data_IF_458015286073
#
_entry.id   IF_458015286073
#
_cell.length_a   1.000
_cell.length_b   1.000
_cell.length_c   1.000
_cell.angle_alpha   90.00
_cell.angle_beta   90.00
_cell.angle_gamma   90.00
#
_symmetry.space_group_name_H-M   'P 1'
#
loop_
_entity.id
_entity.type
_entity.pdbx_description
1 polymer ?
#
# COMPACT_ATOMS: atom_id res chain seq x y z
N UNK A 1 -8.86 17.03 -19.53
CA UNK A 1 -9.18 15.94 -18.11
C UNK A 1 -9.42 14.52 -18.44
N UNK A 2 -8.78 13.61 -17.34
CA UNK A 2 -8.81 12.59 -17.67
C UNK A 2 -8.98 11.59 -16.68
N UNK A 3 -9.96 10.27 -16.90
CA UNK A 3 -9.74 9.47 -15.47
C UNK A 3 -9.47 8.44 -15.69
N UNK A 4 -9.08 7.81 -14.92
CA UNK A 4 -8.50 5.84 -15.33
C UNK A 4 -9.03 5.61 -13.96
N UNK A 5 -9.67 4.48 -14.25
CA UNK A 5 -9.95 3.17 -13.52
C UNK A 5 -9.43 2.24 -14.28
N UNK A 6 -8.60 1.36 -12.88
CA UNK A 6 -7.87 -0.36 -13.76
C UNK A 6 -8.95 -1.17 -12.29
N UNK A 7 -9.05 -2.41 -12.93
CA UNK A 7 -9.43 -3.58 -11.69
C UNK A 7 -8.43 -4.98 -12.35
N UNK A 8 -8.11 -5.22 -10.73
CA UNK A 8 -6.66 -6.18 -10.94
C UNK A 8 -7.62 -7.26 -9.84
N UNK A 9 -8.19 -8.80 -10.41
CA UNK A 9 -8.08 -9.58 -9.66
C UNK A 9 -6.53 -10.88 -9.19
N UNK A 10 -6.45 -11.36 -8.07
CA UNK A 10 -5.67 -12.31 -8.23
C UNK A 10 -6.49 -13.09 -7.41
N UNK A 11 -5.85 -14.95 -7.46
CA UNK A 11 -5.90 -15.57 -6.88
C UNK A 11 -4.85 -16.49 -6.32
N UNK A 12 -4.83 -16.96 -5.19
CA UNK A 12 -3.46 -17.28 -4.34
C UNK A 12 -4.11 -18.75 -4.01
N UNK A 13 -3.32 -19.96 -4.46
CA UNK A 13 -3.35 -21.00 -3.48
C UNK A 13 -2.06 -21.70 -3.05
N UNK A 14 -1.13 -21.42 -2.41
CA UNK A 14 0.51 -22.06 -1.77
C UNK A 14 0.16 -23.05 -0.74
N UNK A 15 0.98 -23.97 -0.86
CA UNK A 15 1.35 -24.49 0.17
C UNK A 15 2.76 -24.84 0.18
N UNK A 16 3.36 -25.24 1.38
CA UNK A 16 4.97 -25.91 1.67
C UNK A 16 5.00 -26.74 2.00
N UNK A 17 5.11 -28.36 1.44
CA UNK A 17 5.50 -29.50 1.94
C UNK A 17 6.32 -30.41 1.51
N UNK A 18 6.29 -31.61 2.05
CA UNK A 18 7.46 -32.71 1.70
C UNK A 18 6.24 -33.32 0.92
N UNK A 19 7.42 -34.13 -0.13
CA UNK A 19 6.32 -35.42 -1.40
C UNK A 19 5.68 -35.85 -0.63
N UNK A 20 6.13 -37.02 0.72
CA UNK A 20 5.29 -37.81 1.18
C UNK A 20 4.15 -37.24 2.06
N UNK A 21 3.44 -36.03 2.19
CA UNK A 21 2.81 -35.48 2.30
C UNK A 21 1.88 -34.34 1.43
N UNK A 22 2.04 -34.35 0.68
CA UNK A 22 1.74 -33.52 -0.78
C UNK A 22 -0.30 -34.19 -0.37
N UNK A 23 -0.75 -35.13 -0.04
CA UNK A 23 -2.03 -35.44 0.06
C UNK A 23 -2.69 -35.48 0.99
N UNK A 24 -1.57 -35.40 2.13
CA UNK A 24 -1.98 -35.27 3.54
C UNK A 24 -3.34 -34.18 4.51
N UNK A 25 -3.91 -34.06 4.96
CA UNK A 25 -4.84 -33.50 5.66
C UNK A 25 -4.36 -32.48 6.25
N UNK A 26 -2.57 -32.86 6.72
CA UNK A 26 -2.11 -31.32 7.53
C UNK A 26 -1.78 -30.36 6.20
N UNK A 27 -1.51 -30.81 5.10
CA UNK A 27 -0.82 -30.39 4.00
C UNK A 27 -2.37 -29.08 3.56
N UNK A 28 -3.10 -29.52 3.37
CA UNK A 28 -4.46 -28.84 2.85
C UNK A 28 -5.10 -28.20 3.92
N UNK A 29 -4.63 -28.04 4.87
CA UNK A 29 -5.13 -27.35 6.76
C UNK A 29 -4.28 -26.13 6.04
N UNK A 30 -2.99 -26.56 6.14
CA UNK A 30 -2.00 -25.51 6.14
C UNK A 30 -1.49 -24.55 4.65
N UNK A 31 -2.44 -25.04 3.69
CA UNK A 31 -2.71 -24.34 2.58
C UNK A 31 -2.85 -22.98 2.60
N UNK A 32 -2.37 -22.22 2.13
CA UNK A 32 -2.45 -20.45 2.03
C UNK A 32 -3.21 -19.78 0.89
N UNK A 33 -4.33 -19.40 0.71
CA UNK A 33 -5.44 -19.25 -0.40
C UNK A 33 -5.89 -17.83 0.59
N UNK A 34 -6.57 -17.27 -0.85
CA UNK A 34 -6.57 -16.00 -0.70
C UNK A 34 -7.09 -15.69 -2.21
N UNK A 35 -7.97 -14.16 -2.39
CA UNK A 35 -8.36 -13.64 -3.63
C UNK A 35 -8.26 -12.35 -3.27
N UNK A 36 -7.10 -11.34 -3.64
CA UNK A 36 -7.10 -9.99 -3.75
C UNK A 36 -7.40 -9.33 -4.74
N UNK A 37 -8.46 -7.79 -4.84
CA UNK A 37 -8.86 -7.17 -5.61
C UNK A 37 -8.40 -6.22 -5.36
N UNK A 38 -7.78 -5.39 -6.47
CA UNK A 38 -6.77 -4.11 -6.51
C UNK A 38 -7.86 -3.24 -7.56
N UNK A 39 -8.22 -1.95 -6.99
CA UNK A 39 -8.85 -1.18 -7.89
C UNK A 39 -8.15 0.13 -7.63
N UNK A 40 -7.13 0.66 -8.88
CA UNK A 40 -6.16 1.88 -8.15
C UNK A 40 -7.47 3.03 -9.33
N UNK A 41 -7.53 4.27 -9.05
CA UNK A 41 -8.16 5.42 -9.46
C UNK A 41 -7.72 6.33 -9.77
N UNK A 42 -7.43 7.16 -10.42
CA UNK A 42 -6.68 8.12 -10.42
C UNK A 42 -7.11 9.10 -11.66
N UNK A 43 -6.91 10.75 -11.56
CA UNK A 43 -7.34 11.59 -12.26
C UNK A 43 -6.23 12.81 -12.11
N UNK A 44 -6.28 12.94 -13.78
CA UNK A 44 -5.33 14.36 -14.01
C UNK A 44 -6.29 15.42 -14.96
N UNK A 45 -5.98 16.95 -13.75
CA UNK A 45 -6.72 17.97 -14.73
C UNK A 45 -5.93 19.14 -14.70
N UNK A 46 -6.07 20.21 -15.06
CA UNK A 46 -5.14 21.13 -14.87
C UNK A 46 -6.18 22.38 -14.24
N UNK A 47 -5.70 23.41 -13.19
CA UNK A 47 -5.89 23.96 -12.49
C UNK A 47 -5.65 25.21 -13.43
N UNK A 48 -6.26 26.55 -13.75
CA UNK A 48 -5.54 27.57 -14.53
C UNK A 48 -4.88 27.68 -15.96
N UNK A 49 -4.65 26.45 -16.49
CA UNK A 49 -3.77 26.26 -17.47
C UNK A 49 -2.21 25.88 -16.97
N UNK A 50 -1.95 25.82 -15.98
CA UNK A 50 -0.51 26.30 -15.22
C UNK A 50 -0.39 25.29 -14.38
N UNK A 51 -1.18 24.69 -13.43
CA UNK A 51 -1.22 23.58 -12.25
C UNK A 51 -1.93 22.12 -12.32
N UNK A 52 -0.78 21.46 -12.74
CA UNK A 52 -1.02 19.74 -13.34
C UNK A 52 -1.64 19.60 -11.99
N UNK A 53 -2.74 18.78 -11.35
CA UNK A 53 -3.55 18.43 -10.87
C UNK A 53 -3.63 16.49 -10.43
N UNK A 54 -3.14 16.01 -10.10
CA UNK A 54 -3.01 14.28 -10.22
C UNK A 54 -3.38 14.26 -8.91
N UNK A 55 -4.78 13.54 -8.68
CA UNK A 55 -5.67 13.15 -7.27
C UNK A 55 -5.46 11.30 -7.88
N UNK A 56 -4.92 10.74 -6.93
CA UNK A 56 -5.36 9.21 -6.75
C UNK A 56 -5.45 8.45 -5.37
N UNK A 57 -6.66 7.43 -6.18
CA UNK A 57 -7.13 6.55 -4.43
C UNK A 57 -6.61 5.05 -5.41
N UNK A 58 -6.19 4.16 -4.17
CA UNK A 58 -6.10 2.96 -4.79
C UNK A 58 -7.35 2.56 -3.17
N UNK A 59 -8.13 1.43 -3.88
CA UNK A 59 -8.79 0.16 -2.88
C UNK A 59 -8.23 -1.05 -2.99
N UNK A 60 -7.53 -1.91 -1.77
CA UNK A 60 -7.72 -3.16 -2.19
C UNK A 60 -8.27 -3.89 -1.14
N UNK A 61 -8.81 -4.87 -1.52
CA UNK A 61 -9.63 -6.26 -0.93
C UNK A 61 -9.26 -7.43 -1.04
N UNK A 62 -9.28 -8.19 -0.02
CA UNK A 62 -8.50 -9.36 0.09
C UNK A 62 -9.87 -10.30 1.16
N UNK A 63 -10.34 -11.38 0.42
CA UNK A 63 -11.22 -12.50 0.41
C UNK A 63 -10.30 -13.48 1.49
N UNK A 64 -10.08 -13.95 2.65
CA UNK A 64 -9.73 -15.22 2.94
C UNK A 64 -11.16 -16.25 3.33
N UNK A 65 -10.56 -17.34 3.45
CA UNK A 65 -11.83 -18.41 4.14
C UNK A 65 -11.38 -18.88 5.71
N UNK A 66 -10.40 -18.59 6.22
CA UNK A 66 -9.69 -19.45 7.21
C UNK A 66 -9.63 -18.10 8.18
N UNK A 67 -9.43 -18.27 9.57
CA UNK A 67 -8.44 -17.71 10.50
C UNK A 67 -8.01 -18.66 11.69
N UNK A 68 -6.68 -18.47 12.25
CA UNK A 68 -6.27 -18.75 13.26
C UNK A 68 -6.21 -17.78 14.37
N UNK A 69 -6.93 -18.14 15.04
CA UNK A 69 -6.62 -17.22 16.53
C UNK A 69 -5.39 -18.31 17.71
N UNK A 70 -5.06 -17.19 18.90
CA UNK A 70 -3.69 -17.56 19.78
C UNK A 70 -4.36 -17.09 21.36
N UNK A 71 -4.21 -17.92 21.95
CA UNK A 71 -4.29 -17.99 23.22
C UNK A 71 -3.25 -18.25 24.23
N UNK A 72 -3.41 -17.42 25.60
CA UNK A 72 -1.86 -17.59 26.57
C UNK A 72 -2.83 -18.68 26.87
N UNK A 73 -1.69 -20.34 27.20
CA UNK A 73 -1.83 -21.03 28.13
C UNK A 73 -1.31 -21.05 29.52
N UNK A 74 -1.62 -21.02 30.43
CA UNK A 74 -1.15 -20.27 32.28
C UNK A 74 -0.69 -21.27 32.90
N UNK A 75 -1.06 -23.21 32.18
CA UNK A 75 -0.61 -24.45 32.59
C UNK A 75 0.68 -24.65 32.34
N UNK A 76 0.72 -24.11 30.84
CA UNK A 76 1.62 -24.94 29.56
C UNK A 76 2.93 -23.54 29.92
N UNK A 77 2.74 -22.26 30.58
CA UNK A 77 3.19 -21.24 29.83
C UNK A 77 3.77 -21.09 28.53
N UNK A 78 2.99 -21.32 27.46
CA UNK A 78 2.80 -21.38 26.66
C UNK A 78 1.75 -20.71 25.43
N UNK A 79 1.71 -20.16 24.06
CA UNK A 79 0.99 -19.37 23.45
C UNK A 79 0.30 -20.82 22.76
N UNK A 80 -0.36 -21.29 22.90
CA UNK A 80 -1.88 -22.00 22.35
C UNK A 80 -2.19 -21.57 21.17
N UNK A 81 -2.16 -22.43 19.94
CA UNK A 81 -2.43 -22.34 18.45
C UNK A 81 -4.31 -22.40 18.73
N UNK A 82 -5.24 -22.21 18.67
CA UNK A 82 -7.01 -22.50 19.04
C UNK A 82 -6.71 -23.02 16.90
N UNK A 83 -8.00 -23.86 17.33
CA UNK A 83 -8.21 -24.28 16.12
C UNK A 83 -8.47 -23.36 14.69
N UNK A 84 -8.52 -23.79 13.84
CA UNK A 84 -8.64 -22.69 12.27
C UNK A 84 -10.75 -22.99 12.39
N UNK A 85 -10.20 -21.76 12.52
CA UNK A 85 -11.75 -21.30 12.12
C UNK A 85 -12.06 -21.25 9.96
N UNK A 86 -13.25 -21.56 10.02
CA UNK A 86 -13.18 -21.46 8.75
C UNK A 86 -15.02 -20.75 8.31
N UNK A 87 -14.47 -19.87 7.00
CA UNK A 87 -15.48 -18.94 7.13
C UNK A 87 -15.39 -17.77 6.09
N UNK A 88 -15.87 -16.83 5.37
CA UNK A 88 -15.80 -16.04 4.58
C UNK A 88 -15.79 -14.83 5.43
N UNK A 89 -14.07 -14.08 5.27
CA UNK A 89 -13.25 -12.87 5.72
C UNK A 89 -13.28 -11.91 4.90
N UNK A 90 -13.68 -10.64 5.17
CA UNK A 90 -13.28 -9.41 3.50
C UNK A 90 -12.70 -8.45 4.75
N UNK A 91 -10.69 -8.22 4.61
CA UNK A 91 -10.33 -7.77 4.71
C UNK A 91 -10.49 -6.57 3.58
N UNK A 92 -10.24 -5.15 4.00
CA UNK A 92 -10.20 -4.19 3.18
C UNK A 92 -9.12 -2.66 3.54
N UNK A 93 -8.53 -2.70 2.65
CA UNK A 93 -7.60 -1.66 3.13
C UNK A 93 -7.31 -0.16 1.72
N UNK A 94 -7.07 1.10 1.98
CA UNK A 94 -7.12 2.18 0.98
C UNK A 94 -6.36 3.24 1.33
N UNK A 95 -5.85 3.49 0.65
CA UNK A 95 -5.47 5.30 0.15
C UNK A 95 -5.43 6.34 -0.79
N UNK A 96 -5.24 7.31 -0.48
CA UNK A 96 -5.39 8.32 -1.15
C UNK A 96 -3.92 9.04 -1.34
N UNK A 97 -3.79 9.75 -2.89
CA UNK A 97 -2.87 10.31 -2.76
C UNK A 97 -3.09 11.97 -3.79
N UNK A 98 -2.57 13.10 -3.49
CA UNK A 98 -3.03 14.29 -4.68
C UNK A 98 -1.65 14.90 -4.62
N UNK A 99 -0.75 14.92 -5.97
CA UNK A 99 -0.12 15.46 -6.41
C UNK A 99 0.07 17.05 -7.44
N UNK A 100 0.70 17.92 -6.82
CA UNK A 100 0.44 19.46 -7.47
C UNK A 100 1.84 19.49 -8.50
N UNK A 101 1.78 20.34 -9.53
CA UNK A 101 3.21 20.54 -10.52
C UNK A 101 2.79 21.40 -11.33
N UNK A 102 3.51 22.28 -11.36
CA UNK A 102 3.60 23.61 -12.67
C UNK A 102 5.19 23.56 -13.11
N UNK A 103 4.83 24.03 -14.40
CA UNK A 103 6.23 24.27 -15.11
C UNK A 103 6.54 25.70 -15.33
N UNK A 104 7.65 26.38 -14.58
CA UNK A 104 8.20 27.59 -15.30
C UNK A 104 9.33 27.59 -16.11
N UNK A 105 9.47 28.47 -17.15
CA UNK A 105 10.14 28.84 -18.33
C UNK A 105 10.65 29.96 -17.64
N UNK A 106 12.25 29.80 -18.08
CA UNK A 106 13.28 30.95 -18.20
C UNK A 106 13.61 31.00 -19.82
N UNK A 107 13.85 31.51 -20.08
CA UNK A 107 14.88 32.11 -21.28
C UNK A 107 15.80 33.22 -21.40
N UNK A 108 17.22 33.02 -21.53
CA UNK A 108 18.15 34.30 -21.88
C UNK A 108 18.58 34.17 -22.93
N UNK A 109 18.47 35.18 -23.91
CA UNK A 109 18.84 35.02 -25.32
C UNK A 109 20.21 36.09 -25.72
N UNK A 110 21.15 35.63 -25.88
CA UNK A 110 22.50 36.08 -25.66
C UNK A 110 22.92 36.77 -27.20
N UNK A 111 22.03 36.47 -28.22
CA UNK A 111 22.27 37.18 -29.37
C UNK A 111 21.72 38.17 -29.82
N UNK A 112 20.84 38.80 -28.87
CA UNK A 112 20.63 40.43 -28.89
C UNK A 112 22.07 41.55 -28.64
N UNK A 113 22.78 40.93 -28.42
CA UNK A 113 24.37 41.71 -28.17
C UNK A 113 24.83 41.13 -28.90
N UNK A 114 25.01 40.08 -29.51
CA UNK A 114 26.54 39.40 -30.73
C UNK A 114 26.01 38.14 -31.05
N UNK A 115 25.98 38.28 -32.13
CA UNK A 115 25.61 37.15 -33.11
C UNK A 115 26.61 35.90 -33.37
N UNK A 116 27.78 36.03 -33.08
CA UNK A 116 28.65 35.11 -33.24
C UNK A 116 29.10 34.50 -32.10
N UNK A 117 28.39 34.34 -30.90
CA UNK A 117 28.13 33.49 -29.92
C UNK A 117 28.31 32.04 -29.95
N UNK A 118 29.22 30.65 -29.26
CA UNK A 118 28.98 29.67 -29.42
C UNK A 118 27.33 28.86 -29.00
N UNK A 119 27.21 30.24 -27.39
CA UNK A 119 25.71 29.72 -26.63
C UNK A 119 25.02 30.95 -27.34
N UNK A 120 24.32 30.70 -27.99
CA UNK A 120 22.92 31.72 -28.63
C UNK A 120 21.84 32.08 -27.83
N UNK A 121 21.52 31.02 -26.90
CA UNK A 121 20.40 31.26 -25.72
C UNK A 121 20.94 30.32 -24.65
N UNK A 122 19.64 29.98 -23.52
CA UNK A 122 19.73 29.30 -22.58
C UNK A 122 18.13 29.39 -21.96
N UNK A 123 17.86 28.45 -22.14
CA UNK A 123 16.29 28.07 -21.88
C UNK A 123 16.64 27.13 -20.52
N UNK A 124 16.30 27.77 -19.01
CA UNK A 124 15.98 26.75 -17.83
C UNK A 124 14.32 26.36 -17.46
N UNK A 125 14.30 25.24 -17.31
CA UNK A 125 12.66 24.97 -16.98
C UNK A 125 13.04 24.53 -15.50
N UNK A 126 11.87 25.05 -14.70
CA UNK A 126 11.63 24.79 -13.91
C UNK A 126 10.42 23.73 -13.25
N UNK A 127 10.45 22.79 -12.53
CA UNK A 127 9.19 22.15 -12.36
C UNK A 127 9.09 21.52 -10.93
N UNK A 128 8.43 22.84 -10.19
CA UNK A 128 8.01 22.45 -9.07
C UNK A 128 7.14 21.55 -8.85
N UNK A 129 7.20 20.55 -7.54
CA UNK A 129 5.96 20.11 -7.03
C UNK A 129 5.87 19.24 -5.88
N UNK A 130 4.28 19.57 -5.38
CA UNK A 130 4.24 19.09 -4.07
C UNK A 130 3.57 17.74 -3.39
N UNK A 131 3.55 16.50 -3.50
CA UNK A 131 2.56 15.29 -2.78
C UNK A 131 2.37 15.45 -1.62
N UNK A 132 1.15 14.67 -1.50
CA UNK A 132 0.46 14.43 -0.20
C UNK A 132 0.09 13.19 -0.50
N UNK A 133 0.25 12.09 0.39
CA UNK A 133 -0.41 10.79 0.63
C UNK A 133 -1.03 10.54 1.67
N UNK A 134 -1.98 9.79 2.18
CA UNK A 134 -2.51 9.57 3.19
C UNK A 134 -3.19 8.17 3.05
N UNK A 135 -3.11 6.91 4.63
CA UNK A 135 -3.66 5.74 4.42
C UNK A 135 -3.56 5.86 5.60
N UNK A 136 -5.14 5.27 6.09
CA UNK A 136 -5.84 5.07 7.63
C UNK A 136 -4.94 4.50 8.57
N UNK A 137 -5.47 3.64 9.28
CA UNK A 137 -4.56 3.29 10.45
C UNK A 137 -5.89 2.00 10.35
N UNK A 138 -5.51 0.93 9.52
CA UNK A 138 -6.03 -0.43 9.48
C UNK A 138 -5.86 -0.98 10.87
N UNK A 139 -5.55 -0.74 12.22
CA UNK A 139 -4.68 -1.48 12.67
C UNK A 139 -6.00 -1.17 14.12
N UNK A 140 -6.98 -0.14 13.57
CA UNK A 140 -8.37 0.31 14.67
C UNK A 140 -9.15 -0.94 15.32
N UNK A 141 -9.24 -1.02 16.08
CA UNK A 141 -10.08 -2.02 16.50
C UNK A 141 -11.58 -2.02 16.37
N UNK A 142 -12.26 -0.88 15.23
CA UNK A 142 -13.05 -0.88 14.53
C UNK A 142 -13.23 -2.22 12.96
N UNK A 143 -11.87 -2.18 12.69
CA UNK A 143 -11.90 -3.41 11.76
C UNK A 143 -11.90 -4.64 12.06
N UNK A 144 -11.44 -5.17 13.35
CA UNK A 144 -11.58 -6.31 13.73
C UNK A 144 -10.13 -7.13 13.09
N UNK A 145 -9.11 -6.40 12.58
CA UNK A 145 -8.10 -6.90 12.02
C UNK A 145 -6.66 -7.27 12.59
N UNK A 146 -6.65 -6.85 14.07
CA UNK A 146 -5.96 -7.40 14.77
C UNK A 146 -6.54 -7.46 15.99
N UNK A 147 -5.50 -8.31 17.16
CA UNK A 147 -6.33 -8.77 18.01
C UNK A 147 -4.60 -8.79 19.23
N UNK A 148 -4.80 -8.59 20.74
CA UNK A 148 -3.44 -8.49 21.43
C UNK A 148 -3.92 -10.43 21.66
N UNK A 149 -2.45 -10.33 22.41
CA UNK A 149 -2.39 -12.12 23.40
C UNK A 149 -1.34 -11.47 24.35
N UNK A 150 -1.84 -12.41 25.33
CA UNK A 150 -0.06 -12.75 26.10
C UNK A 150 1.11 -13.18 25.40
N UNK A 151 2.01 -13.30 25.98
CA UNK A 151 2.99 -14.18 25.26
C UNK A 151 3.70 -15.08 26.40
N UNK A 152 3.79 -14.14 28.10
CA UNK A 152 4.33 -14.83 28.40
C UNK A 152 3.82 -14.50 29.96
N UNK A 153 4.04 -15.29 31.16
CA UNK A 153 3.96 -15.16 32.63
C UNK A 153 3.74 -14.10 32.81
N UNK A 154 4.74 -12.93 32.71
CA UNK A 154 4.77 -11.85 33.25
C UNK A 154 3.79 -10.65 32.83
N UNK A 155 2.82 -11.50 31.88
CA UNK A 155 1.73 -10.86 31.26
C UNK A 155 1.80 -9.37 30.28
N UNK A 156 2.86 -9.93 29.54
CA UNK A 156 3.46 -9.10 28.25
C UNK A 156 2.25 -9.29 26.95
N UNK A 157 1.77 -8.27 26.81
CA UNK A 157 1.23 -8.67 25.50
C UNK A 157 2.14 -7.90 24.16
N UNK A 158 0.87 -9.10 23.25
CA UNK A 158 1.46 -8.70 21.55
C UNK A 158 0.56 -8.78 20.74
N UNK A 159 0.58 -7.45 19.81
CA UNK A 159 -0.77 -7.39 19.02
C UNK A 159 -0.59 -8.53 17.23
N UNK A 160 -0.78 -9.17 17.04
CA UNK A 160 -1.29 -10.51 16.03
C UNK A 160 -2.43 -10.17 15.07
N UNK A 161 -2.20 -10.80 13.85
CA UNK A 161 -3.46 -10.62 12.97
C UNK A 161 -4.42 -12.22 13.08
N UNK A 162 -5.34 -12.48 13.41
CA UNK A 162 -5.81 -13.65 13.41
C UNK A 162 -5.74 -14.44 11.41
N UNK A 163 -5.38 -13.46 10.33
CA UNK A 163 -5.86 -13.74 9.41
C UNK A 163 -3.99 -13.59 8.55
N UNK A 164 -3.10 -13.45 9.25
CA UNK A 164 -1.76 -13.66 9.06
C UNK A 164 -1.57 -15.19 8.18
N UNK A 165 -2.38 -16.06 8.32
CA UNK A 165 -1.74 -17.29 7.82
C UNK A 165 -2.30 -17.23 6.81
N UNK A 166 -3.05 -16.50 5.95
CA UNK A 166 -3.61 -16.56 4.49
C UNK A 166 -2.49 -15.86 3.69
N UNK A 167 -2.81 -15.78 2.15
CA UNK A 167 -1.55 -15.62 1.05
C UNK A 167 -0.86 -14.34 1.25
N UNK A 168 -2.13 -13.26 1.25
CA UNK A 168 -1.93 -11.87 0.96
C UNK A 168 -1.54 -11.17 1.97
N UNK A 169 -1.39 -11.61 3.39
CA UNK A 169 -1.11 -10.41 4.86
C UNK A 169 -2.21 -9.59 4.64
N UNK A 170 -1.99 -9.06 5.44
CA UNK A 170 -3.24 -8.03 6.45
C UNK A 170 -2.67 -6.78 6.47
N UNK A 171 -3.96 -5.55 5.96
CA UNK A 171 -3.79 -4.22 5.69
C UNK A 171 -2.73 -3.90 7.32
N UNK A 172 -1.95 -2.53 6.68
CA UNK A 172 -0.63 -2.43 7.88
C UNK A 172 -1.65 -1.78 9.05
N UNK A 173 -1.21 -1.84 10.44
CA UNK A 173 -1.37 -0.89 11.34
C UNK A 173 -0.92 0.17 11.46
N UNK A 174 -1.36 1.01 12.50
CA UNK A 174 -0.85 2.64 12.23
C UNK A 174 -1.20 3.23 11.04
N UNK A 175 -1.39 4.86 10.88
CA UNK A 175 -1.85 5.95 10.39
C UNK A 175 -0.68 6.53 9.77
N UNK A 176 -0.68 6.38 8.14
CA UNK A 176 0.65 6.82 7.76
C UNK A 176 -0.17 8.41 6.99
N UNK A 177 0.86 9.72 7.02
CA UNK A 177 0.70 10.60 6.05
C UNK A 177 2.02 11.10 6.01
N UNK A 178 1.69 11.62 4.84
CA UNK A 178 3.35 12.26 4.34
C UNK A 178 3.05 13.43 3.26
N UNK A 179 3.99 14.58 3.02
CA UNK A 179 4.35 15.33 1.92
C UNK A 179 5.26 15.46 1.61
N UNK A 180 5.67 15.34 0.34
CA UNK A 180 6.70 15.87 0.08
C UNK A 180 7.35 16.94 -1.21
N UNK A 181 8.04 17.12 -1.13
CA UNK A 181 8.49 18.42 -2.51
C UNK A 181 9.47 18.13 -2.76
N UNK A 182 9.41 18.64 -4.32
CA UNK A 182 10.41 18.45 -5.09
C UNK A 182 10.60 19.41 -6.28
N UNK A 183 11.82 19.95 -6.47
CA UNK A 183 12.29 21.00 -7.68
C UNK A 183 12.93 19.90 -8.84
N UNK A 184 12.20 19.53 -9.88
CA UNK A 184 13.20 19.70 -10.77
C UNK A 184 13.60 20.61 -11.82
N UNK A 185 15.10 20.51 -12.35
CA UNK A 185 15.59 21.76 -13.38
C UNK A 185 15.84 20.95 -14.48
N UNK A 186 16.30 21.91 -15.26
CA UNK A 186 16.92 21.45 -16.77
C UNK A 186 17.30 22.87 -17.49
N UNK A 187 18.50 22.95 -17.85
CA UNK A 187 19.35 23.90 -18.53
C UNK A 187 19.25 23.26 -20.19
N UNK A 188 19.03 24.20 -20.94
CA UNK A 188 19.04 23.79 -22.60
C UNK A 188 19.83 25.10 -23.23
#
# INVERSE_FOLDING_TARGET
>A
EKISMQYTGKMTNSVTTTEDKIFSKETFDNMKNGIEHNIPVSASFNLFNYINISPSATYNEKWYFKKVEFDWNPVTNKVDTLPTQYGFYRLYNYNFNVSASTTVYGMYDFTKKRKDRKIQAIRHTLTPSIGFAYTPDFGDPKYGYYKTRQTDSTGRFTTYSPYSVNAYGVPSSGRSMSMNFSLSQNLE
#
